data_IF_162428995688
#
_entry.id   IF_162428995688
#
_cell.length_a   1.000
_cell.length_b   1.000
_cell.length_c   1.000
_cell.angle_alpha   90.00
_cell.angle_beta   90.00
_cell.angle_gamma   90.00
#
_symmetry.space_group_name_H-M   'P 1'
#
loop_
_entity.id
_entity.type
_entity.pdbx_description
1 polymer ?
#
# COMPACT_ATOMS: atom_id res chain seq x y z
N UNK A 1 -25.36 13.88 -15.64
CA UNK A 1 -25.74 12.84 -15.57
C UNK A 1 -25.21 11.78 -16.61
N UNK A 2 -24.72 11.74 -18.01
CA UNK A 2 -24.27 11.13 -19.20
C UNK A 2 -22.90 11.02 -19.11
N UNK A 3 -22.22 12.24 -19.02
CA UNK A 3 -20.79 12.32 -18.45
C UNK A 3 -20.51 11.83 -17.32
N UNK A 4 -21.29 11.66 -16.12
CA UNK A 4 -20.50 10.67 -15.12
C UNK A 4 -20.90 9.57 -15.32
N UNK A 5 -21.42 8.74 -16.00
CA UNK A 5 -21.84 7.98 -16.77
C UNK A 5 -20.99 7.30 -17.36
N UNK A 6 -20.48 8.37 -18.23
CA UNK A 6 -19.17 7.87 -19.28
C UNK A 6 -17.80 7.76 -18.27
N UNK A 7 -17.56 8.61 -17.38
CA UNK A 7 -16.31 8.56 -16.53
C UNK A 7 -16.32 7.45 -15.51
N UNK A 8 -17.25 6.96 -14.91
CA UNK A 8 -17.59 5.60 -14.70
C UNK A 8 -17.11 4.52 -15.32
N UNK A 9 -17.95 5.22 -16.85
CA UNK A 9 -17.19 3.97 -18.16
C UNK A 9 -15.50 3.66 -18.44
N UNK A 10 -14.94 4.68 -18.19
CA UNK A 10 -13.49 4.88 -18.12
C UNK A 10 -13.01 4.20 -17.30
N UNK A 11 -13.22 3.93 -15.93
CA UNK A 11 -12.91 3.35 -14.56
C UNK A 11 -12.74 1.81 -14.97
N UNK A 12 -13.81 1.64 -15.43
CA UNK A 12 -14.24 0.13 -15.92
C UNK A 12 -12.82 -0.81 -16.52
N UNK A 13 -11.74 -1.52 -15.22
CA UNK A 13 -10.96 -2.32 -15.77
C UNK A 13 -11.17 -3.66 -16.11
N UNK A 14 -10.11 -4.13 -17.19
CA UNK A 14 -10.57 -5.31 -17.43
C UNK A 14 -11.21 -6.42 -17.37
N UNK A 15 -11.27 -6.49 -16.24
CA UNK A 15 -12.08 -7.97 -15.56
C UNK A 15 -13.53 -8.19 -16.72
N UNK A 16 -14.06 -6.58 -16.22
CA UNK A 16 -15.53 -6.84 -16.60
C UNK A 16 -15.85 -6.85 -18.22
N UNK A 17 -15.08 -5.79 -19.11
CA UNK A 17 -14.98 -5.90 -20.59
C UNK A 17 -15.00 -7.19 -20.92
N UNK A 18 -14.59 -8.10 -20.27
CA UNK A 18 -14.24 -9.73 -21.00
C UNK A 18 -15.82 -10.55 -20.79
N UNK A 19 -16.36 -10.35 -19.64
CA UNK A 19 -17.99 -10.11 -19.66
C UNK A 19 -18.66 -9.96 -20.79
N UNK A 20 -18.35 -7.94 -20.58
CA UNK A 20 -19.39 -7.57 -21.89
C UNK A 20 -18.95 -8.13 -23.16
N UNK A 21 -18.15 -8.65 -23.44
CA UNK A 21 -17.52 -8.54 -24.92
C UNK A 21 -18.28 -10.43 -24.55
N UNK A 22 -18.56 -11.38 -23.96
CA UNK A 22 -18.85 -12.31 -24.07
C UNK A 22 -20.63 -12.38 -24.04
N UNK A 23 -21.37 -11.24 -23.58
CA UNK A 23 -22.71 -11.01 -23.58
C UNK A 23 -22.82 -10.30 -24.85
N UNK A 24 -21.73 -9.40 -25.64
CA UNK A 24 -22.01 -9.22 -26.83
C UNK A 24 -21.94 -9.83 -27.83
N UNK A 25 -21.00 -11.26 -27.40
CA UNK A 25 -21.39 -12.05 -28.25
C UNK A 25 -21.86 -13.16 -28.83
N UNK A 26 -22.82 -13.61 -27.90
CA UNK A 26 -23.76 -14.46 -27.06
C UNK A 26 -24.94 -13.52 -27.69
N UNK A 27 -25.01 -12.45 -27.93
CA UNK A 27 -26.32 -11.63 -27.98
C UNK A 27 -26.30 -11.66 -29.83
N UNK A 28 -24.99 -11.28 -30.81
CA UNK A 28 -24.46 -11.40 -32.22
C UNK A 28 -24.96 -12.76 -32.50
N UNK A 29 -24.80 -14.03 -31.77
CA UNK A 29 -24.81 -15.18 -32.06
C UNK A 29 -26.57 -15.53 -32.07
N UNK A 30 -27.18 -15.31 -31.14
CA UNK A 30 -28.35 -15.56 -30.83
C UNK A 30 -29.36 -14.86 -31.85
N UNK A 31 -29.22 -13.63 -32.18
CA UNK A 31 -29.84 -13.17 -33.27
C UNK A 31 -29.69 -13.14 -34.58
N UNK A 32 -28.47 -13.61 -34.94
CA UNK A 32 -28.10 -14.56 -36.24
C UNK A 32 -28.69 -15.31 -36.32
N UNK A 33 -28.70 -16.84 -35.47
CA UNK A 33 -29.76 -17.65 -35.04
C UNK A 33 -31.29 -17.24 -35.52
N UNK A 34 -31.63 -16.39 -34.34
CA UNK A 34 -33.03 -16.18 -34.89
C UNK A 34 -33.70 -16.03 -36.39
N UNK A 35 -32.40 -15.21 -36.93
CA UNK A 35 -33.12 -14.85 -38.58
C UNK A 35 -32.63 -15.85 -39.52
N UNK A 36 -31.60 -16.59 -39.08
CA UNK A 36 -31.62 -17.66 -39.59
C UNK A 36 -32.80 -18.74 -39.87
N UNK A 37 -33.35 -18.84 -38.95
CA UNK A 37 -34.57 -20.13 -38.70
C UNK A 37 -35.48 -19.36 -39.40
N UNK A 38 -36.02 -17.74 -39.24
CA UNK A 38 -36.71 -16.87 -39.76
C UNK A 38 -36.78 -16.98 -41.07
N UNK A 39 -35.90 -17.90 -42.06
CA UNK A 39 -35.80 -18.06 -43.73
C UNK A 39 -35.47 -16.66 -44.00
N UNK A 40 -34.80 -15.77 -43.05
CA UNK A 40 -34.47 -14.29 -43.92
C UNK A 40 -32.33 -14.82 -43.87
N UNK A 41 -32.30 -14.95 -45.23
CA UNK A 41 -30.94 -15.19 -45.23
C UNK A 41 -30.49 -14.58 -46.94
N UNK A 42 -29.43 -13.78 -47.16
CA UNK A 42 -28.53 -13.47 -48.27
C UNK A 42 -28.39 -12.43 -48.70
N UNK A 43 -28.97 -10.77 -47.92
CA UNK A 43 -29.65 -9.52 -48.03
C UNK A 43 -28.46 -8.79 -47.65
N UNK A 44 -27.64 -7.89 -47.75
CA UNK A 44 -26.98 -7.04 -46.75
C UNK A 44 -27.53 -5.77 -46.11
N UNK A 45 -29.05 -5.82 -46.35
CA UNK A 45 -30.08 -5.26 -45.24
C UNK A 45 -30.39 -6.03 -43.93
N UNK A 46 -30.70 -7.17 -44.31
CA UNK A 46 -30.33 -7.75 -43.04
C UNK A 46 -29.43 -7.88 -42.06
N UNK A 47 -28.49 -8.15 -42.39
CA UNK A 47 -26.95 -8.28 -42.10
C UNK A 47 -26.79 -6.60 -41.09
N UNK A 48 -27.27 -5.65 -42.07
CA UNK A 48 -27.33 -4.39 -41.46
C UNK A 48 -28.41 -4.51 -39.65
N UNK A 49 -29.55 -5.07 -40.21
CA UNK A 49 -30.67 -4.79 -38.96
C UNK A 49 -30.10 -5.57 -38.00
N UNK A 50 -29.54 -6.80 -38.50
CA UNK A 50 -28.90 -7.43 -37.47
C UNK A 50 -27.69 -7.29 -36.50
N UNK A 51 -26.68 -6.37 -37.05
CA UNK A 51 -25.89 -5.64 -36.51
C UNK A 51 -26.57 -4.57 -35.75
N UNK A 52 -27.42 -3.78 -35.90
CA UNK A 52 -28.36 -2.42 -35.23
C UNK A 52 -28.84 -3.22 -34.55
N UNK A 53 -29.57 -4.47 -34.17
CA UNK A 53 -30.58 -5.05 -32.95
C UNK A 53 -30.11 -5.64 -32.18
N UNK A 54 -28.46 -6.58 -32.48
CA UNK A 54 -27.70 -6.93 -31.55
C UNK A 54 -26.86 -5.65 -31.03
N UNK A 55 -26.45 -4.39 -31.22
CA UNK A 55 -25.88 -3.06 -30.86
C UNK A 55 -27.00 -2.57 -29.54
N UNK A 56 -28.24 -2.68 -30.00
CA UNK A 56 -29.24 -1.95 -29.25
C UNK A 56 -29.80 -2.89 -28.04
N UNK A 57 -29.40 -3.98 -28.04
CA UNK A 57 -29.59 -5.31 -26.68
C UNK A 57 -28.07 -5.26 -26.38
N UNK A 58 -27.15 -5.17 -26.69
CA UNK A 58 -25.83 -4.75 -26.16
C UNK A 58 -26.02 -4.15 -24.92
N UNK A 59 -26.04 -2.54 -25.89
CA UNK A 59 -26.37 -1.36 -25.15
C UNK A 59 -27.39 -1.36 -23.91
N UNK A 60 -28.43 -1.74 -23.94
CA UNK A 60 -29.21 -2.13 -23.01
C UNK A 60 -28.68 -3.26 -22.02
N UNK A 61 -28.29 -4.34 -22.28
CA UNK A 61 -27.53 -5.02 -21.60
C UNK A 61 -26.41 -4.39 -20.25
N UNK A 62 -25.36 -3.72 -21.04
CA UNK A 62 -24.12 -3.11 -20.47
C UNK A 62 -25.37 -1.66 -19.11
N UNK A 63 -26.10 -0.87 -19.93
CA UNK A 63 -26.95 0.06 -19.46
C UNK A 63 -27.52 -1.15 -17.94
N UNK A 64 -27.99 -2.19 -18.46
CA UNK A 64 -28.44 -2.21 -17.13
C UNK A 64 -27.96 -3.30 -16.39
N UNK A 65 -26.53 -3.20 -16.83
CA UNK A 65 -25.76 -3.74 -15.76
C UNK A 65 -24.68 -2.60 -14.88
N UNK A 66 -25.15 -1.39 -15.60
CA UNK A 66 -23.88 -0.51 -15.12
C UNK A 66 -26.01 -0.28 -14.23
N UNK A 67 -26.20 0.45 -14.68
CA UNK A 67 -27.84 0.75 -13.35
C UNK A 67 -27.71 -0.55 -11.96
N UNK A 68 -27.99 -1.38 -12.41
CA UNK A 68 -28.14 -2.16 -11.91
C UNK A 68 -26.85 -2.25 -10.14
N UNK A 69 -25.23 -1.89 -10.86
CA UNK A 69 -24.29 -1.85 -9.98
C UNK A 69 -24.39 -0.40 -9.12
N UNK A 70 -25.11 0.99 -10.10
CA UNK A 70 -24.97 1.56 -9.33
C UNK A 70 -26.48 1.96 -7.94
N UNK A 71 -27.56 1.11 -8.55
CA UNK A 71 -28.41 0.70 -7.31
C UNK A 71 -28.36 0.01 -5.96
N UNK A 72 -27.52 -0.95 -6.41
CA UNK A 72 -26.68 -2.10 -5.65
C UNK A 72 -25.78 -0.78 -4.34
N UNK A 73 -24.92 -0.22 -5.30
CA UNK A 73 -23.97 1.04 -4.48
C UNK A 73 -24.87 2.20 -3.61
N UNK A 74 -26.13 2.20 -4.52
CA UNK A 74 -26.74 3.36 -3.54
C UNK A 74 -27.96 2.49 -2.42
N UNK A 75 -28.04 1.35 -2.46
CA UNK A 75 -28.38 0.58 -1.43
C UNK A 75 -27.65 0.48 -0.27
N UNK A 76 -26.20 0.09 -0.83
CA UNK A 76 -24.70 -0.01 0.55
C UNK A 76 -24.85 1.24 1.10
N UNK A 77 -24.54 1.85 0.65
CA UNK A 77 -24.62 3.81 0.95
C UNK A 77 -25.85 4.43 2.00
N UNK A 78 -26.71 3.86 1.68
CA UNK A 78 -28.57 3.70 2.32
C UNK A 78 -28.41 3.02 3.40
N UNK A 79 -28.13 1.80 3.91
CA UNK A 79 -27.25 0.58 4.17
C UNK A 79 -26.42 1.03 5.37
N UNK A 80 -24.74 1.63 4.27
CA UNK A 80 -24.49 2.23 5.93
C UNK A 80 -25.11 3.43 6.48
N UNK A 81 -26.03 4.29 5.81
CA UNK A 81 -26.59 5.47 6.06
C UNK A 81 -27.65 4.82 7.18
N UNK A 82 -28.38 4.72 6.97
CA UNK A 82 -29.41 3.73 7.81
C UNK A 82 -29.27 2.96 9.33
N UNK A 83 -27.46 2.46 9.19
CA UNK A 83 -27.41 1.68 10.64
C UNK A 83 -26.40 2.55 10.91
N UNK A 84 -25.84 3.40 10.29
CA UNK A 84 -25.36 4.27 10.69
C UNK A 84 -26.17 5.30 11.98
N UNK A 85 -27.20 5.59 11.78
CA UNK A 85 -28.19 6.55 12.47
C UNK A 85 -28.61 5.63 13.46
N UNK A 86 -29.31 4.13 13.29
CA UNK A 86 -29.92 3.58 14.17
C UNK A 86 -29.17 2.98 15.22
N UNK A 87 -27.79 3.00 14.47
CA UNK A 87 -26.83 2.16 15.63
C UNK A 87 -25.73 3.67 16.34
N UNK A 88 -25.81 4.99 16.07
CA UNK A 88 -25.36 6.03 16.89
C UNK A 88 -26.17 6.21 18.26
N UNK A 89 -27.09 5.72 18.29
CA UNK A 89 -28.07 5.21 19.84
C UNK A 89 -27.68 4.45 20.29
N UNK A 90 -26.84 2.92 19.90
CA UNK A 90 -26.94 1.99 20.94
C UNK A 90 -25.32 1.26 20.60
N UNK A 91 -24.16 1.85 19.53
CA UNK A 91 -22.65 0.65 19.60
C UNK A 91 -22.12 1.60 20.26
N UNK A 92 -21.06 0.83 20.46
CA UNK A 92 -19.98 0.86 21.27
C UNK A 92 -19.51 1.65 20.70
N UNK A 93 -18.73 2.97 21.59
CA UNK A 93 -17.88 4.31 20.87
C UNK A 93 -16.22 3.65 20.97
N UNK A 94 -16.63 2.45 20.31
CA UNK A 94 -14.68 1.87 19.84
C UNK A 94 -14.84 1.70 18.62
N UNK A 95 -12.97 2.41 17.97
CA UNK A 95 -12.77 2.01 16.22
C UNK A 95 -11.97 0.74 16.92
N UNK A 96 -11.82 0.24 15.49
CA UNK A 96 -10.60 -0.92 15.57
C UNK A 96 -9.63 -0.44 15.08
N UNK A 97 -8.38 -0.92 15.13
CA UNK A 97 -7.35 -0.72 14.43
C UNK A 97 -7.11 -2.34 14.25
N UNK A 98 -6.68 -2.35 13.11
CA UNK A 98 -5.38 -3.44 12.66
C UNK A 98 -4.22 -3.25 11.85
N UNK A 99 -3.74 -4.21 12.00
CA UNK A 99 -1.79 -4.05 12.04
C UNK A 99 -1.33 -5.20 12.26
N UNK A 100 0.03 -5.50 11.56
CA UNK A 100 0.91 -6.64 11.51
C UNK A 100 2.15 -5.87 12.45
N UNK A 101 1.62 -5.93 13.91
CA UNK A 101 2.77 -4.97 15.07
C UNK A 101 3.41 -6.05 15.15
N UNK A 102 3.49 -7.60 16.02
CA UNK A 102 4.45 -8.18 15.88
C UNK A 102 5.11 -8.67 14.91
N UNK A 103 4.97 -8.84 13.66
CA UNK A 103 5.58 -9.19 12.52
C UNK A 103 7.01 -8.15 12.05
N UNK A 104 6.67 -6.97 12.23
CA UNK A 104 7.38 -6.22 11.47
C UNK A 104 8.17 -4.82 12.44
N UNK A 105 9.03 -4.04 12.15
CA UNK A 105 9.29 -2.74 12.58
C UNK A 105 8.30 -2.51 13.15
N UNK A 106 8.36 -2.84 14.84
CA UNK A 106 7.25 -2.15 15.72
C UNK A 106 6.89 -0.56 15.91
N UNK A 107 7.76 0.05 15.86
CA UNK A 107 7.84 1.70 15.77
C UNK A 107 6.86 2.29 14.69
N UNK A 108 6.98 1.94 13.07
CA UNK A 108 6.38 2.02 12.08
C UNK A 108 4.79 1.83 12.59
N UNK A 109 4.50 1.05 12.80
CA UNK A 109 2.99 0.84 13.55
C UNK A 109 2.19 1.40 14.79
N UNK A 110 3.34 1.46 15.69
CA UNK A 110 3.03 2.25 17.05
C UNK A 110 2.95 3.14 16.86
N UNK A 111 3.48 4.31 16.14
CA UNK A 111 3.97 5.90 15.83
C UNK A 111 2.16 5.92 15.58
N UNK A 112 1.83 5.59 14.11
CA UNK A 112 0.63 5.45 13.87
C UNK A 112 -0.80 5.33 14.94
N UNK A 113 -0.53 4.47 15.68
CA UNK A 113 -1.37 3.76 16.49
C UNK A 113 -1.47 4.60 17.52
N UNK A 114 -0.42 5.44 18.21
CA UNK A 114 -0.36 6.49 18.91
C UNK A 114 -0.99 7.91 18.67
N UNK A 115 -0.59 8.33 17.29
CA UNK A 115 -1.20 9.30 16.72
C UNK A 115 -2.68 9.12 16.39
N UNK A 116 -3.34 7.82 16.28
CA UNK A 116 -4.98 7.84 16.05
C UNK A 116 -5.53 7.69 17.79
N UNK A 117 -4.68 7.08 18.25
CA UNK A 117 -5.10 7.77 19.89
C UNK A 117 -5.06 8.83 20.18
N UNK A 118 -3.52 9.40 20.25
CA UNK A 118 -4.24 11.19 20.87
C UNK A 118 -4.76 11.87 20.28
N UNK A 119 -5.14 12.04 18.80
CA UNK A 119 -6.42 12.39 18.17
C UNK A 119 -7.77 11.85 18.58
N UNK A 120 -7.93 10.69 18.65
CA UNK A 120 -9.49 10.36 19.69
C UNK A 120 -9.51 10.97 20.81
N UNK A 121 -8.58 11.12 21.95
CA UNK A 121 -8.41 11.57 23.23
C UNK A 121 -8.82 13.38 22.94
N UNK A 122 -8.11 13.73 22.20
CA UNK A 122 -8.64 15.21 21.72
C UNK A 122 -10.35 15.57 21.47
N UNK A 123 -10.99 14.30 21.74
CA UNK A 123 -12.47 14.40 21.10
C UNK A 123 -12.72 15.17 22.79
N UNK A 124 -14.09 15.64 22.51
CA UNK A 124 -14.83 16.10 23.43
C UNK A 124 -15.27 14.60 24.61
N UNK A 125 -15.17 15.72 25.71
CA UNK A 125 -15.38 13.98 26.84
C UNK A 125 -16.63 13.07 26.69
N UNK A 126 -17.58 13.52 26.23
CA UNK A 126 -18.85 12.59 25.96
C UNK A 126 -19.27 12.01 24.61
N UNK A 127 -17.82 12.41 23.69
CA UNK A 127 -17.88 11.60 22.25
C UNK A 127 -16.74 10.59 22.25
N UNK A 128 -15.73 10.82 23.15
CA UNK A 128 -14.58 10.10 23.52
C UNK A 128 -14.23 8.56 23.10
N UNK A 129 -14.11 8.56 21.76
CA UNK A 129 -13.81 7.00 21.38
C UNK A 129 -12.96 5.92 22.03
N UNK A 130 -13.03 5.16 22.55
CA UNK A 130 -12.23 3.84 22.87
C UNK A 130 -11.44 3.04 21.50
N UNK A 131 -10.33 2.71 21.88
CA UNK A 131 -9.42 2.03 20.66
C UNK A 131 -9.26 0.82 21.17
N UNK A 132 -9.54 -0.37 20.28
CA UNK A 132 -9.43 -1.93 20.24
C UNK A 132 -8.02 -2.03 19.44
N UNK A 133 -7.11 -2.67 19.44
CA UNK A 133 -6.03 -2.95 18.87
C UNK A 133 -6.01 -4.25 18.57
N UNK A 134 -6.27 -5.06 17.24
CA UNK A 134 -5.88 -6.59 17.04
C UNK A 134 -4.46 -6.56 16.21
N UNK A 135 -3.35 -6.98 17.09
CA UNK A 135 -2.24 -7.73 16.15
C UNK A 135 -2.93 -8.59 15.01
N UNK A 136 -2.06 -8.69 14.02
CA UNK A 136 -1.94 -9.69 13.23
C UNK A 136 -0.80 -10.73 12.48
N UNK A 137 -0.68 -11.40 13.27
CA UNK A 137 0.63 -12.47 13.10
C UNK A 137 0.51 -13.16 11.44
N UNK A 138 1.94 -13.16 10.91
CA UNK A 138 1.87 -13.44 9.79
C UNK A 138 1.22 -15.29 9.34
N UNK A 139 1.41 -15.53 10.52
CA UNK A 139 0.77 -17.41 10.70
C UNK A 139 -0.80 -17.69 10.01
N UNK A 140 -1.40 -16.18 10.85
CA UNK A 140 -2.89 -16.76 11.05
C UNK A 140 -3.46 -15.99 10.59
N UNK A 141 -2.81 -15.70 9.57
CA UNK A 141 -3.75 -14.48 8.74
C UNK A 141 -5.07 -15.48 8.00
N UNK A 142 -5.15 -15.92 8.06
CA UNK A 142 -6.93 -16.86 7.53
C UNK A 142 -7.92 -16.81 8.85
N UNK A 143 -7.02 -16.78 10.06
CA UNK A 143 -7.92 -17.08 10.84
C UNK A 143 -8.37 -15.58 11.85
N UNK A 144 -7.67 -14.65 11.41
CA UNK A 144 -7.35 -13.09 11.37
C UNK A 144 -9.33 -12.75 11.00
N UNK A 145 -9.12 -13.02 9.79
CA UNK A 145 -10.30 -13.40 9.08
C UNK A 145 -11.87 -13.42 9.90
N UNK A 146 -12.00 -14.83 10.47
CA UNK A 146 -13.07 -15.02 11.31
C UNK A 146 -12.63 -14.33 12.31
N UNK A 147 -11.59 -13.90 13.20
CA UNK A 147 -12.22 -12.99 14.54
C UNK A 147 -12.23 -11.53 14.30
N UNK A 148 -12.15 -11.09 13.13
CA UNK A 148 -12.49 -10.04 12.31
C UNK A 148 -13.76 -9.77 11.62
N UNK A 149 -14.71 -10.80 11.77
CA UNK A 149 -15.94 -10.80 11.53
C UNK A 149 -16.78 -11.63 13.17
N UNK A 150 -16.72 -11.85 13.68
CA UNK A 150 -16.91 -12.46 15.04
C UNK A 150 -16.97 -11.60 15.63
N UNK A 151 -15.49 -10.89 16.30
CA UNK A 151 -14.77 -10.02 16.99
C UNK A 151 -15.28 -8.69 17.04
N UNK A 152 -14.70 -8.26 16.12
CA UNK A 152 -14.95 -6.58 15.41
C UNK A 152 -16.24 -6.13 15.11
N UNK A 153 -16.91 -6.82 14.29
CA UNK A 153 -18.24 -6.33 13.71
C UNK A 153 -19.13 -5.76 14.81
N UNK A 154 -19.22 -6.77 15.61
CA UNK A 154 -20.40 -6.70 16.73
C UNK A 154 -19.82 -5.07 17.53
N UNK A 155 -18.98 -5.21 17.81
CA UNK A 155 -18.41 -4.13 19.09
C UNK A 155 -17.11 -3.00 18.11
N UNK A 156 -17.49 -2.65 17.03
CA UNK A 156 -16.85 -1.56 16.35
C UNK A 156 -17.74 -0.63 16.11
N UNK A 157 -17.66 0.38 16.03
CA UNK A 157 -17.76 1.50 14.82
C UNK A 157 -16.87 2.08 13.81
N UNK A 158 -16.16 1.71 13.63
CA UNK A 158 -15.46 1.95 12.61
C UNK A 158 -13.86 1.40 12.64
N UNK A 159 -13.30 1.14 11.27
CA UNK A 159 -12.17 0.04 11.30
C UNK A 159 -10.85 1.24 10.24
N UNK A 160 -9.76 1.17 11.24
CA UNK A 160 -9.04 2.10 10.36
C UNK A 160 -7.61 0.18 10.35
N UNK A 161 -7.31 -0.05 8.96
CA UNK A 161 -6.57 -1.46 8.56
C UNK A 161 -5.07 -0.68 8.29
N UNK A 162 -4.08 -1.36 8.46
CA UNK A 162 -2.40 -0.66 8.68
C UNK A 162 -2.03 -1.21 7.60
N UNK A 163 -1.68 -1.36 6.13
CA UNK A 163 -0.87 -1.87 5.33
C UNK A 163 -1.10 -3.41 4.80
N UNK A 164 -2.45 -3.67 5.33
CA UNK A 164 -3.08 -5.14 5.43
C UNK A 164 -4.20 -4.83 4.00
N UNK A 165 -4.91 -6.00 3.50
CA UNK A 165 -5.65 -6.32 2.33
C UNK A 165 -6.44 -6.98 2.89
N UNK A 166 -7.72 -6.84 2.93
CA UNK A 166 -9.15 -7.17 3.55
C UNK A 166 -9.92 -8.23 2.31
N UNK A 167 -10.11 -9.84 2.57
CA UNK A 167 -10.32 -10.38 1.65
C UNK A 167 -11.74 -9.87 1.39
N UNK A 168 -12.45 -10.26 -0.02
CA UNK A 168 -13.51 -9.80 -0.14
C UNK A 168 -14.95 -10.40 0.74
N UNK A 169 -15.02 -11.59 1.50
CA UNK A 169 -15.92 -11.86 2.17
C UNK A 169 -15.97 -10.77 3.60
N UNK A 170 -14.98 -10.68 4.03
CA UNK A 170 -14.82 -10.33 5.15
C UNK A 170 -14.87 -8.37 5.16
N UNK A 171 -14.80 -7.87 3.96
CA UNK A 171 -15.48 -6.26 3.65
C UNK A 171 -16.57 -6.35 3.17
N UNK A 172 -17.00 -7.25 2.43
CA UNK A 172 -18.61 -7.44 2.38
C UNK A 172 -19.63 -7.83 3.56
N UNK A 173 -18.84 -8.52 4.85
CA UNK A 173 -19.39 -8.11 6.30
C UNK A 173 -19.53 -7.46 7.10
N UNK A 174 -18.62 -6.02 7.21
CA UNK A 174 -18.20 -4.97 7.18
C UNK A 174 -18.91 -4.07 6.37
N UNK A 175 -19.43 -4.06 5.30
CA UNK A 175 -20.61 -3.61 4.36
C UNK A 175 -21.89 -3.44 5.05
N UNK A 176 -21.99 -5.02 5.25
CA UNK A 176 -23.77 -5.46 5.31
C UNK A 176 -23.67 -5.04 7.04
N UNK A 177 -22.47 -4.70 8.01
CA UNK A 177 -22.67 -3.77 8.71
C UNK A 177 -22.67 -2.40 9.19
N UNK A 178 -22.33 -1.94 7.99
CA UNK A 178 -22.45 -0.14 8.09
C UNK A 178 -21.37 0.15 8.31
N UNK A 179 -20.32 -0.31 8.42
CA UNK A 179 -19.03 0.10 9.10
C UNK A 179 -18.10 0.45 8.30
N UNK A 180 -17.82 1.76 8.55
CA UNK A 180 -16.41 2.44 6.97
C UNK A 180 -15.01 1.82 7.69
N UNK A 181 -14.54 1.80 6.44
CA UNK A 181 -13.31 1.34 6.73
C UNK A 181 -12.03 2.49 6.39
N UNK A 182 -10.93 2.37 6.80
CA UNK A 182 -9.84 3.60 6.44
C UNK A 182 -8.49 2.73 6.40
N UNK A 183 -8.01 2.66 5.06
CA UNK A 183 -6.92 2.03 4.78
C UNK A 183 -5.77 2.67 4.68
N UNK A 184 -4.60 2.08 5.71
CA UNK A 184 -3.10 2.97 5.31
C UNK A 184 -2.66 2.28 4.69
N UNK A 185 -1.57 2.71 3.85
CA UNK A 185 -0.26 1.93 2.94
C UNK A 185 -0.55 1.03 1.89
N UNK A 186 -2.07 0.65 1.62
CA UNK A 186 -2.69 0.24 0.64
C UNK A 186 -3.78 0.98 0.12
N UNK A 187 -3.89 1.11 -1.23
CA UNK A 187 -5.43 1.69 -1.92
C UNK A 187 -6.53 0.30 -1.94
N UNK A 188 -7.50 0.99 -1.69
CA UNK A 188 -8.75 0.21 -2.06
C UNK A 188 -9.98 1.12 -1.89
N UNK A 189 -10.74 1.51 -3.24
CA UNK A 189 -11.66 2.07 -3.71
C UNK A 189 -12.92 1.42 -3.37
N UNK A 190 -13.12 0.30 -3.33
CA UNK A 190 -14.25 -0.30 -2.78
C UNK A 190 -14.96 -0.18 -1.43
N UNK A 191 -16.15 -0.27 -1.31
CA UNK A 191 -16.74 0.17 -0.62
C UNK A 191 -16.18 -1.40 0.78
N UNK A 192 -16.39 -1.82 1.83
CA UNK A 192 -17.51 -0.27 2.77
C UNK A 192 -15.51 0.92 2.96
N UNK A 193 -14.73 0.77 2.14
CA UNK A 193 -13.39 1.66 1.97
C UNK A 193 -13.80 3.20 1.98
N UNK A 194 -13.57 3.78 2.56
CA UNK A 194 -13.96 5.11 2.92
C UNK A 194 -12.69 6.44 2.05
N UNK A 195 -11.58 5.63 2.94
CA UNK A 195 -10.30 6.78 2.49
C UNK A 195 -8.83 5.73 2.09
N UNK A 196 -8.39 5.72 1.52
CA UNK A 196 -6.79 5.20 1.53
C UNK A 196 -5.88 6.05 1.77
N UNK A 197 -5.17 6.34 2.60
CA UNK A 197 -3.74 6.78 3.43
C UNK A 197 -2.49 6.15 2.58
N UNK A 198 -1.52 6.76 1.62
CA UNK A 198 -0.33 6.69 0.72
C UNK A 198 0.48 7.17 1.16
N UNK A 199 1.46 6.51 1.29
CA UNK A 199 3.07 7.31 1.35
C UNK A 199 3.60 7.72 -0.15
N UNK A 200 3.45 8.96 -0.41
CA UNK A 200 4.75 9.84 -1.57
C UNK A 200 6.12 9.04 -1.22
N UNK A 201 6.56 8.36 -2.32
CA UNK A 201 8.04 8.21 -2.14
C UNK A 201 9.02 9.22 -2.60
N UNK A 202 8.43 10.72 -2.75
CA UNK A 202 9.44 11.94 -2.81
C UNK A 202 10.49 12.05 -1.50
N UNK A 203 10.11 11.34 0.03
CA UNK A 203 11.05 11.74 0.42
C UNK A 203 12.53 10.55 0.40
N UNK A 204 12.06 9.56 -0.35
CA UNK A 204 12.93 8.47 -0.69
C UNK A 204 13.87 8.65 -1.68
N UNK A 205 12.62 9.20 -2.85
CA UNK A 205 13.68 10.03 -4.15
C UNK A 205 14.87 10.99 -3.62
N UNK A 206 14.55 12.05 -3.22
CA UNK A 206 15.53 12.98 -2.16
C UNK A 206 16.91 12.56 -1.84
N UNK A 207 16.70 11.27 -0.95
CA UNK A 207 17.44 10.53 -0.14
C UNK A 207 18.58 9.89 -1.34
N UNK A 208 18.06 9.08 -2.63
CA UNK A 208 18.35 8.37 -3.30
C UNK A 208 19.01 10.00 -4.45
N UNK A 209 18.53 10.81 -4.61
CA UNK A 209 19.62 11.84 -5.63
C UNK A 209 20.24 12.58 -4.66
N UNK A 210 20.38 12.81 -3.52
CA UNK A 210 21.17 13.55 -2.69
C UNK A 210 22.60 12.26 -2.37
N UNK A 211 22.32 11.83 -2.08
CA UNK A 211 23.69 9.97 -1.77
C UNK A 211 24.28 9.70 -3.42
N UNK A 212 23.39 9.75 -4.24
CA UNK A 212 24.06 8.89 -5.90
C UNK A 212 24.18 10.70 -6.57
N UNK A 213 23.75 10.92 -6.58
CA UNK A 213 24.14 12.42 -7.72
C UNK A 213 24.48 13.35 -7.21
N UNK A 214 24.28 13.57 -6.07
CA UNK A 214 24.71 15.08 -5.20
C UNK A 214 26.32 14.55 -4.68
N UNK A 215 26.81 13.53 -4.29
CA UNK A 215 27.82 13.34 -3.57
C UNK A 215 28.27 12.19 -4.06
N UNK A 216 27.60 12.05 -5.44
CA UNK A 216 28.80 10.94 -6.49
C UNK A 216 29.24 9.65 -5.88
N UNK A 217 28.31 9.12 -5.29
CA UNK A 217 28.66 7.59 -4.70
C UNK A 217 29.08 7.24 -5.96
N UNK A 218 30.23 6.32 -5.37
CA UNK A 218 31.26 5.66 -6.85
C UNK A 218 30.40 3.60 -6.92
N UNK A 219 29.93 3.38 -5.34
CA UNK A 219 29.11 2.14 -5.42
C UNK A 219 28.01 2.74 -4.83
N UNK A 220 26.57 1.86 -5.08
CA UNK A 220 25.36 1.53 -4.11
C UNK A 220 25.16 0.27 -3.82
N UNK A 221 24.60 0.31 -2.56
CA UNK A 221 24.07 -0.74 -2.28
C UNK A 221 22.35 -0.30 -1.30
N UNK A 222 21.31 -0.80 -2.11
CA UNK A 222 20.17 -0.77 -1.85
C UNK A 222 19.30 -2.36 -0.26
N UNK A 223 19.04 -1.92 0.60
CA UNK A 223 19.07 -3.33 1.32
C UNK A 223 17.13 -2.65 1.62
N UNK A 224 16.86 -4.18 0.77
CA UNK A 224 15.07 -3.91 0.99
C UNK A 224 14.64 -5.49 0.92
N UNK A 225 13.19 -5.57 1.57
CA UNK A 225 12.42 -6.36 1.87
C UNK A 225 12.01 -7.04 0.11
N UNK A 226 11.91 -8.67 0.27
CA UNK A 226 11.08 -8.86 -1.19
C UNK A 226 9.87 -8.17 -1.78
N UNK A 227 10.01 -8.44 -3.20
CA UNK A 227 8.30 -8.30 -3.19
C UNK A 227 6.88 -8.65 -3.03
N UNK A 228 7.26 -10.00 -2.48
CA UNK A 228 5.84 -10.47 -1.78
C UNK A 228 5.30 -9.93 -0.67
N UNK A 229 4.37 -9.81 -0.34
CA UNK A 229 3.68 -8.89 0.76
C UNK A 229 2.30 -10.04 0.86
N UNK A 230 2.60 -11.05 2.01
CA UNK A 230 1.44 -11.82 2.82
C UNK A 230 0.13 -11.51 3.16
N UNK A 231 0.25 -9.97 3.82
CA UNK A 231 -0.86 -9.30 4.39
C UNK A 231 -1.38 -8.17 3.29
N UNK A 232 -0.73 -8.61 1.97
CA UNK A 232 -1.78 -7.96 0.52
C UNK A 232 -2.17 -9.38 -0.31
N UNK A 233 -1.89 -10.58 -0.21
CA UNK A 233 -1.83 -11.72 -0.90
C UNK A 233 -1.21 -11.59 -2.30
N UNK A 234 -0.47 -10.58 -2.61
CA UNK A 234 0.15 -10.36 -3.81
C UNK A 234 1.92 -10.52 -3.88
N UNK A 235 1.89 -11.67 -5.15
CA UNK A 235 3.38 -11.94 -5.45
C UNK A 235 4.63 -10.69 -5.44
N UNK A 236 3.83 -9.38 -5.66
CA UNK A 236 4.63 -8.45 -6.57
C UNK A 236 4.14 -7.31 -5.52
N UNK A 237 4.22 -6.51 -4.53
CA UNK A 237 3.77 -5.54 -3.65
C UNK A 237 4.07 -3.86 -5.15
N UNK A 238 3.47 -3.26 -5.08
CA UNK A 238 3.44 -2.24 -6.06
C UNK A 238 4.53 -0.79 -5.58
N UNK A 239 4.06 -0.57 -4.46
CA UNK A 239 5.03 0.07 -3.04
C UNK A 239 6.75 -0.37 -3.32
N UNK A 240 6.47 -1.62 -3.21
CA UNK A 240 8.07 -2.37 -2.75
C UNK A 240 8.89 -2.54 -4.31
N UNK A 241 8.01 -2.73 -5.38
CA UNK A 241 8.48 -2.22 -6.70
C UNK A 241 8.82 -1.33 -7.27
N UNK A 242 8.14 -0.09 -6.64
CA UNK A 242 8.20 1.29 -6.91
C UNK A 242 9.31 2.15 -6.35
N UNK A 243 9.62 1.61 -5.11
CA UNK A 243 10.70 1.96 -4.38
C UNK A 243 12.56 1.50 -4.82
N UNK A 244 12.48 0.40 -5.69
CA UNK A 244 13.19 -0.53 -6.04
C UNK A 244 13.75 -0.22 -7.53
N UNK A 245 12.00 0.05 -8.05
CA UNK A 245 12.35 0.96 -9.79
C UNK A 245 12.95 2.75 -9.50
N UNK A 246 12.82 3.11 -8.54
CA UNK A 246 13.02 4.52 -8.19
C UNK A 246 14.79 4.42 -8.11
N UNK A 247 15.19 3.46 -6.97
CA UNK A 247 16.51 3.42 -6.63
C UNK A 247 17.30 3.17 -8.33
N UNK A 248 16.94 1.85 -8.71
CA UNK A 248 17.42 1.90 -10.01
C UNK A 248 17.47 2.92 -11.08
N UNK A 249 15.85 3.37 -11.21
CA UNK A 249 16.41 4.65 -12.03
C UNK A 249 17.49 5.87 -11.69
N UNK A 250 17.61 6.17 -10.41
CA UNK A 250 18.64 7.13 -9.99
C UNK A 250 19.79 6.37 -10.04
N UNK A 251 20.40 5.31 -9.84
CA UNK A 251 21.89 4.43 -10.33
C UNK A 251 21.79 4.42 -11.07
N UNK A 252 20.94 4.34 -12.23
CA UNK A 252 21.17 4.51 -13.71
C UNK A 252 21.63 6.22 -14.21
N UNK A 253 21.11 7.53 -13.35
CA UNK A 253 21.29 8.41 -14.05
C UNK A 253 22.25 8.87 -13.26
N UNK A 254 23.10 8.44 -12.27
CA UNK A 254 23.85 8.33 -11.73
C UNK A 254 25.43 7.72 -12.18
N UNK A 255 25.10 6.85 -13.17
CA UNK A 255 26.16 6.45 -14.16
C UNK A 255 26.74 4.60 -13.60
N UNK A 256 25.42 4.55 -12.56
CA UNK A 256 26.03 3.12 -11.83
C UNK A 256 25.20 2.20 -12.70
N UNK A 257 26.02 0.55 -12.55
CA UNK A 257 25.24 -0.34 -13.64
C UNK A 257 24.53 -1.07 -12.25
N UNK A 258 23.27 -1.72 -12.58
CA UNK A 258 22.56 -2.23 -11.55
C UNK A 258 22.91 -3.87 -11.87
N UNK A 259 23.25 -4.54 -10.90
CA UNK A 259 23.27 -5.70 -10.71
C UNK A 259 22.35 -6.55 -10.21
N UNK A 260 22.36 -8.03 -10.60
CA UNK A 260 21.69 -8.93 -9.97
C UNK A 260 20.62 -8.89 -8.64
N UNK A 261 19.50 -8.87 -8.83
CA UNK A 261 19.24 -8.90 -7.22
C UNK A 261 19.72 -9.96 -6.11
N UNK A 262 20.48 -10.09 -4.97
CA UNK A 262 20.47 -11.37 -4.76
C UNK A 262 19.91 -11.41 -2.97
N UNK A 263 19.40 -12.00 -2.34
CA UNK A 263 19.21 -12.23 -1.31
C UNK A 263 20.33 -12.26 -0.26
N UNK A 264 20.18 -11.79 1.04
CA UNK A 264 21.03 -11.62 2.26
C UNK A 264 21.51 -13.04 2.78
N UNK A 265 21.01 -14.21 2.74
CA UNK A 265 20.82 -15.24 3.27
C UNK A 265 21.27 -16.11 2.36
N UNK A 266 21.60 -16.48 1.38
CA UNK A 266 21.86 -16.72 -0.17
C UNK A 266 23.30 -16.61 -0.25
N UNK A 267 24.04 -15.30 0.15
CA UNK A 267 25.17 -15.24 -0.25
C UNK A 267 25.99 -15.70 0.55
N UNK A 268 26.43 -16.90 -0.48
CA UNK A 268 27.75 -18.05 0.18
C UNK A 268 28.79 -17.27 0.95
N UNK A 269 29.47 -16.60 -0.02
CA UNK A 269 30.58 -15.82 -0.37
C UNK A 269 30.73 -14.27 -0.01
N UNK A 270 31.46 -13.73 -0.20
CA UNK A 270 31.66 -12.05 -0.51
C UNK A 270 30.89 -11.47 -1.16
N UNK A 271 30.04 -10.72 -1.19
CA UNK A 271 29.65 -9.73 -1.93
C UNK A 271 31.00 -8.94 -2.76
N UNK A 272 30.87 -8.73 -4.44
CA UNK A 272 31.52 -8.01 -4.80
C UNK A 272 31.52 -6.77 -5.40
N UNK A 273 31.97 -6.11 -4.38
CA UNK A 273 31.38 -4.65 -4.37
C UNK A 273 32.48 -3.73 -5.39
N UNK A 274 32.38 -3.49 -6.56
CA UNK A 274 32.97 -2.74 -7.33
C UNK A 274 32.45 -1.14 -7.65
N UNK A 275 33.50 0.13 -7.94
CA UNK A 275 33.39 1.44 -8.39
C UNK A 275 32.30 0.75 -9.88
N UNK A 276 31.06 2.16 -9.79
CA UNK A 276 30.19 1.58 -11.03
C UNK A 276 29.54 0.75 -11.42
N UNK A 277 29.34 0.22 -9.91
CA UNK A 277 27.68 -1.02 -9.54
C UNK A 277 26.72 -0.37 -8.43
N UNK A 278 26.09 -0.64 -8.94
CA UNK A 278 24.85 -0.43 -7.74
C UNK A 278 24.09 -2.03 -7.04
N UNK A 279 23.70 -2.50 -6.02
CA UNK A 279 23.15 -3.58 -6.16
C UNK A 279 21.77 -3.32 -4.83
N UNK A 280 21.35 -4.67 -5.26
CA UNK A 280 20.05 -4.62 -4.70
C UNK A 280 20.03 -6.09 -3.95
N UNK A 281 19.89 -5.93 -2.66
CA UNK A 281 20.28 -6.82 -1.43
C UNK A 281 18.82 -7.14 -0.51
N UNK A 282 17.98 -8.04 -0.65
CA UNK A 282 16.55 -8.56 -0.04
C UNK A 282 17.37 -8.80 1.40
N UNK A 283 16.35 -8.39 2.18
CA UNK A 283 16.13 -9.16 3.68
C UNK A 283 14.99 -9.51 4.28
N UNK A 284 14.23 -10.06 5.00
CA UNK A 284 13.57 -10.72 5.76
C UNK A 284 12.97 -9.83 6.62
N UNK A 285 13.39 -9.55 7.24
CA UNK A 285 12.54 -9.23 8.86
C UNK A 285 13.07 -7.62 8.72
N UNK A 286 13.76 -6.30 8.09
CA UNK A 286 14.61 -4.99 9.00
C UNK A 286 15.42 -5.43 9.89
N UNK A 287 15.78 -6.40 10.68
CA UNK A 287 16.21 -6.49 11.56
C UNK A 287 17.89 -5.79 12.01
N UNK A 288 18.41 -5.45 12.96
CA UNK A 288 19.66 -4.80 12.87
C UNK A 288 20.54 -6.19 12.91
N UNK A 289 20.05 -7.41 13.09
CA UNK A 289 20.96 -8.21 12.36
C UNK A 289 21.25 -8.82 10.96
N UNK A 290 20.38 -8.54 10.63
CA UNK A 290 20.39 -8.06 8.95
C UNK A 290 21.62 -6.54 8.49
N UNK A 291 21.77 -6.08 9.31
CA UNK A 291 23.05 -4.98 9.20
C UNK A 291 23.97 -5.56 9.64
N UNK A 292 24.38 -6.44 10.62
CA UNK A 292 25.40 -7.14 11.18
C UNK A 292 25.78 -8.39 9.57
N UNK A 293 24.96 -8.91 9.50
CA UNK A 293 25.01 -10.08 8.40
C UNK A 293 25.69 -9.22 7.21
N UNK A 294 24.84 -8.03 6.55
CA UNK A 294 25.44 -7.89 5.23
C UNK A 294 27.01 -7.49 6.02
N UNK A 295 27.38 -6.67 6.63
CA UNK A 295 28.71 -6.30 7.09
C UNK A 295 29.65 -7.09 6.78
N UNK A 296 29.02 -8.86 7.24
CA UNK A 296 30.24 -9.50 7.15
C UNK A 296 30.15 -10.65 5.75
N UNK A 297 29.23 -10.22 5.27
CA UNK A 297 29.50 -10.46 3.77
C UNK A 297 29.85 -9.58 2.98
N UNK A 298 29.99 -8.81 3.39
CA UNK A 298 31.17 -7.46 2.21
C UNK A 298 32.98 -7.72 2.49
N UNK A 299 33.63 -7.01 1.21
CA UNK A 299 34.64 -8.11 1.10
C UNK A 299 35.58 -7.51 1.82
N UNK A 300 36.74 -7.22 2.13
CA UNK A 300 37.81 -7.06 2.89
C UNK A 300 38.44 -5.31 2.30
N UNK A 301 37.97 -5.51 1.34
CA UNK A 301 38.05 -3.99 0.44
C UNK A 301 36.81 -3.03 0.22
N UNK A 302 36.01 -2.66 0.46
CA UNK A 302 35.09 -1.45 -0.53
C UNK A 302 35.87 -0.36 -0.17
N UNK A 303 35.33 -0.27 -1.88
CA UNK A 303 35.67 0.99 -2.30
C UNK A 303 35.20 2.26 -1.41
N UNK A 304 35.71 3.55 -0.62
CA UNK A 304 35.15 4.63 -0.04
C UNK A 304 34.69 4.90 -1.24
N UNK A 305 34.01 5.89 -0.31
CA UNK A 305 32.03 7.08 -1.60
C UNK A 305 31.69 5.66 -1.86
N UNK A 306 31.39 4.59 -1.03
CA UNK A 306 30.38 3.33 -1.15
C UNK A 306 29.20 4.08 -0.52
N UNK A 307 27.94 3.81 -0.75
CA UNK A 307 26.72 4.51 -0.60
C UNK A 307 25.82 3.03 0.09
N UNK A 308 25.16 2.66 1.32
CA UNK A 308 24.28 1.70 1.63
C UNK A 308 23.18 2.63 2.15
N UNK A 309 22.17 2.08 1.57
CA UNK A 309 20.88 2.47 1.75
C UNK A 309 19.81 1.41 2.25
N UNK A 310 19.21 1.35 3.72
CA UNK A 310 18.40 0.75 4.40
C UNK A 310 16.77 1.61 4.36
N UNK A 311 16.06 0.60 4.31
CA UNK A 311 14.81 0.92 3.77
C UNK A 311 14.16 0.81 5.78
N UNK A 312 15.00 0.56 6.49
CA UNK A 312 14.48 0.66 8.10
C UNK A 312 15.84 0.88 8.89
N UNK A 313 16.28 2.05 9.48
CA UNK A 313 16.87 2.74 10.45
C UNK A 313 17.53 2.16 10.91
N UNK A 314 16.80 0.92 11.87
CA UNK A 314 17.24 -0.04 13.37
C UNK A 314 18.18 -1.36 12.01
N UNK A 315 18.12 -1.17 10.83
CA UNK A 315 18.74 -2.19 10.10
C UNK A 315 20.45 -1.09 9.72
N UNK A 316 20.41 -0.19 9.51
CA UNK A 316 21.07 0.60 9.61
C UNK A 316 21.95 1.20 10.53
N UNK A 317 21.39 0.87 11.93
CA UNK A 317 22.33 0.62 13.34
C UNK A 317 22.85 -0.62 13.09
N UNK A 318 22.50 -1.88 12.89
CA UNK A 318 23.35 -2.97 12.93
C UNK A 318 24.60 -2.87 11.98
N UNK A 319 24.26 -2.21 10.70
CA UNK A 319 25.52 -1.82 9.76
C UNK A 319 26.43 -1.07 10.61
N UNK A 320 26.49 0.19 11.21
CA UNK A 320 27.03 0.68 12.01
C UNK A 320 27.67 0.39 13.20
N UNK A 321 27.10 -0.11 13.62
CA UNK A 321 27.90 -0.99 15.32
C UNK A 321 28.81 -2.37 14.71
N UNK A 322 28.10 -3.11 13.10
CA UNK A 322 29.35 -3.98 13.16
C UNK A 322 30.61 -3.18 12.35
N UNK A 323 30.72 -2.03 12.01
CA UNK A 323 31.45 -1.25 11.71
C UNK A 323 32.47 -0.89 12.65
N UNK A 324 32.12 -0.48 13.34
CA UNK A 324 32.52 0.24 14.83
C UNK A 324 33.03 -1.00 15.86
N UNK A 325 32.70 -2.12 15.88
CA UNK A 325 33.19 -3.28 15.73
C UNK A 325 34.20 -4.03 15.44
N UNK A 326 34.45 -3.70 13.99
CA UNK A 326 35.55 -4.68 13.13
C UNK A 326 36.91 -3.07 13.69
N UNK A 327 36.58 -2.11 14.14
CA UNK A 327 38.01 -1.26 14.70
C UNK A 327 37.75 -0.21 14.01
N UNK A 328 36.83 -0.06 12.68
CA UNK A 328 36.91 1.38 12.38
C UNK A 328 35.12 1.32 11.71
N UNK A 329 34.83 3.20 12.36
CA UNK A 329 33.60 3.23 11.96
C UNK A 329 32.83 3.55 10.43
N UNK A 330 31.90 3.72 10.08
CA UNK A 330 31.58 4.18 8.90
C UNK A 330 32.63 5.01 8.33
N UNK A 331 32.29 5.93 9.05
CA UNK A 331 33.36 7.44 8.84
C UNK A 331 34.39 7.53 8.41
N UNK A 332 35.77 6.60 9.34
CA UNK A 332 36.64 6.28 9.01
C UNK A 332 36.77 5.27 8.01
N UNK A 333 36.17 4.73 7.16
CA UNK A 333 35.46 3.67 6.31
C UNK A 333 35.30 4.44 5.17
N UNK A 334 34.68 5.99 4.95
CA UNK A 334 34.59 6.24 4.06
C UNK A 334 32.67 6.17 3.43
N UNK A 335 32.16 5.68 4.23
CA UNK A 335 30.80 4.72 3.82
C UNK A 335 29.60 6.00 3.74
N UNK A 336 29.14 6.37 2.73
CA UNK A 336 27.83 6.95 2.99
C UNK A 336 26.19 5.84 3.68
N UNK A 337 25.41 6.66 4.97
CA UNK A 337 24.47 5.46 5.47
C UNK A 337 23.70 6.42 5.22
N UNK A 338 22.47 6.09 5.02
CA UNK A 338 21.38 6.38 5.12
C UNK A 338 19.95 5.10 5.36
N UNK A 339 19.25 5.55 6.27
CA UNK A 339 17.87 4.71 6.67
C UNK A 339 16.37 5.35 5.76
N UNK A 340 15.73 4.82 6.70
CA UNK A 340 14.40 5.38 6.68
C UNK A 340 13.64 5.07 7.96
N UNK A 341 12.53 5.74 8.19
CA UNK A 341 11.63 5.93 9.69
C UNK A 341 11.90 7.05 9.86
N UNK A 342 13.06 7.42 10.06
CA UNK A 342 13.99 8.97 11.21
C UNK A 342 13.55 8.58 12.64
N UNK A 343 13.72 6.98 13.06
CA UNK A 343 13.22 6.80 14.21
C UNK A 343 14.67 7.74 15.24
N UNK A 344 13.70 7.99 16.24
CA UNK A 344 15.42 8.54 17.96
C UNK A 344 16.87 7.92 17.43
N UNK A 345 16.83 6.91 16.50
CA UNK A 345 18.13 6.19 16.45
C UNK A 345 18.83 6.80 15.42
N UNK A 346 17.99 7.12 14.89
CA UNK A 346 18.69 8.15 13.71
C UNK A 346 19.23 9.52 13.77
N UNK A 347 18.79 10.52 14.53
CA UNK A 347 18.90 11.26 15.24
C UNK A 347 20.40 10.91 16.28
N UNK A 348 20.45 9.88 16.86
CA UNK A 348 21.63 10.20 17.92
C UNK A 348 22.57 9.54 17.45
N UNK A 349 22.50 8.65 15.96
CA UNK A 349 23.86 8.54 15.38
C UNK A 349 23.91 9.36 14.11
N UNK A 350 23.34 10.78 14.03
CA UNK A 350 23.48 11.73 13.29
C UNK A 350 23.44 10.28 11.42
N UNK A 351 22.13 9.70 11.46
CA UNK A 351 22.25 9.08 10.03
C UNK A 351 21.06 9.83 9.04
N UNK A 352 21.40 9.92 8.48
CA UNK A 352 20.68 10.38 6.90
C UNK A 352 19.66 9.80 7.15
N UNK A 353 18.28 9.75 7.24
CA UNK A 353 16.97 9.00 7.27
C UNK A 353 15.71 10.00 6.62
N UNK A 354 14.47 9.40 5.98
CA UNK A 354 13.32 9.22 5.10
C UNK A 354 12.22 9.58 6.35
N UNK A 355 11.76 10.74 6.77
CA UNK A 355 10.89 11.07 7.93
C UNK A 355 9.16 10.33 7.00
N UNK A 356 8.59 9.69 7.69
CA UNK A 356 7.19 8.95 7.03
C UNK A 356 6.57 9.90 7.34
N UNK A 357 6.22 11.05 8.25
CA UNK A 357 5.27 11.75 8.88
C UNK A 357 4.12 10.59 9.57
N UNK A 358 4.59 9.87 9.77
CA UNK A 358 3.75 9.01 10.75
C UNK A 358 2.27 9.06 11.82
N UNK A 359 2.96 10.37 12.42
CA UNK A 359 2.15 11.51 13.24
C UNK A 359 0.85 11.64 12.79
N UNK A 360 0.87 12.51 11.64
CA UNK A 360 0.46 12.91 10.14
C UNK A 360 -0.98 11.89 9.55
N UNK A 361 -0.05 11.09 9.09
CA UNK A 361 -0.78 9.48 8.87
C UNK A 361 -2.11 9.22 9.96
N UNK A 362 -1.88 8.60 11.43
CA UNK A 362 -2.55 8.17 12.18
C UNK A 362 -3.37 9.57 12.30
N UNK A 363 -3.34 10.38 12.44
CA UNK A 363 -4.09 11.80 12.95
C UNK A 363 -5.01 11.74 11.81
N UNK A 364 -4.90 11.59 10.63
CA UNK A 364 -5.44 12.13 9.32
C UNK A 364 -6.76 11.00 9.65
N UNK A 365 -6.32 9.40 9.50
CA UNK A 365 -6.65 8.51 9.67
C UNK A 365 -7.91 8.30 10.43
N UNK A 366 -7.95 9.03 11.64
CA UNK A 366 -9.02 9.14 12.41
C UNK A 366 -9.99 10.52 12.19
N UNK A 367 -9.54 11.30 11.48
CA UNK A 367 -10.16 12.61 11.26
C UNK A 367 -11.26 11.99 10.08
N UNK A 368 -10.43 11.21 8.99
CA UNK A 368 -11.18 10.40 8.26
C UNK A 368 -12.26 10.04 8.45
N UNK A 369 -11.94 8.81 9.17
CA UNK A 369 -12.91 7.85 10.15
C UNK A 369 -14.17 8.40 10.72
N UNK A 370 -13.66 9.74 11.65
CA UNK A 370 -14.56 10.51 12.40
C UNK A 370 -15.43 11.18 11.60
N UNK A 371 -14.94 11.61 10.24
CA UNK A 371 -15.97 12.20 9.47
C UNK A 371 -17.33 11.38 9.32
N UNK A 372 -16.48 10.02 8.38
CA UNK A 372 -17.58 9.15 7.99
C UNK A 372 -18.51 8.52 9.10
N UNK A 373 -18.11 8.54 10.26
CA UNK A 373 -19.03 8.09 11.14
C UNK A 373 -20.18 9.14 11.46
N UNK A 374 -19.52 10.40 11.95
CA UNK A 374 -20.60 11.67 12.00
C UNK A 374 -21.30 12.37 11.07
N UNK A 375 -20.94 12.01 9.60
CA UNK A 375 -21.97 12.32 8.24
C UNK A 375 -21.40 11.32 7.15
N UNK A 376 -22.50 10.01 7.38
CA UNK A 376 -22.11 9.00 6.68
C UNK A 376 -23.06 9.10 4.99
N UNK A 377 -23.78 10.24 5.06
CA UNK A 377 -24.35 10.59 4.12
C UNK A 377 -23.83 11.11 3.03
N UNK A 378 -22.62 11.83 3.80
CA UNK A 378 -21.36 12.95 2.87
C UNK A 378 -20.21 12.10 2.13
N UNK A 379 -20.13 10.70 2.91
CA UNK A 379 -19.25 9.58 2.09
C UNK A 379 -18.83 9.80 0.67
N UNK A 380 -17.77 10.09 0.23
CA UNK A 380 -17.44 10.06 -1.18
C UNK A 380 -15.89 9.29 -0.66
N UNK A 381 -15.33 8.08 -1.51
CA UNK A 381 -14.12 7.65 -1.36
C UNK A 381 -13.16 9.06 -1.71
N UNK A 382 -11.88 8.82 -0.46
CA UNK A 382 -11.10 9.89 -1.16
C UNK A 382 -9.76 9.13 -0.76
N UNK A 383 -8.16 9.38 -1.82
CA UNK A 383 -7.02 8.91 -1.33
C UNK A 383 -6.45 10.14 -1.14
N UNK A 384 -5.50 10.10 0.37
CA UNK A 384 -4.24 11.23 0.25
C UNK A 384 -3.77 10.32 0.67
N UNK A 385 -2.47 11.18 0.09
CA UNK A 385 -1.41 11.27 -0.30
C UNK A 385 -0.36 12.03 1.10
N UNK A 386 0.29 11.11 1.85
CA UNK A 386 1.38 11.87 2.82
C UNK A 386 3.09 12.14 1.86
N UNK A 387 4.11 13.00 2.46
CA UNK A 387 4.77 13.24 1.83
C UNK A 387 5.62 12.71 2.72
N UNK A 388 6.66 11.94 1.98
CA UNK A 388 8.12 11.84 2.61
C UNK A 388 9.03 13.00 3.14
N UNK A 389 9.66 13.24 4.32
CA UNK A 389 10.70 14.11 3.98
C UNK A 389 11.72 13.73 4.16
N UNK A 390 12.66 14.38 3.49
CA UNK A 390 14.38 14.12 3.71
C UNK A 390 15.21 14.63 4.76
N UNK A 391 15.49 13.70 5.57
CA UNK A 391 15.99 14.60 7.06
C UNK A 391 17.84 14.41 7.03
N UNK A 392 18.79 14.84 5.93
CA UNK A 392 20.29 15.32 6.28
C UNK A 392 20.73 14.87 7.20
N UNK A 393 21.66 14.34 7.40
CA UNK A 393 22.45 14.56 8.50
C UNK A 393 24.33 14.51 8.05
N UNK A 394 24.57 13.90 9.09
CA UNK A 394 26.16 13.59 8.70
C UNK A 394 26.31 12.64 7.92
N UNK A 395 25.88 11.41 8.46
CA UNK A 395 26.36 9.78 7.43
C UNK A 395 26.21 9.81 5.98
N UNK A 396 25.62 10.67 5.42
CA UNK A 396 25.77 11.23 4.43
C UNK A 396 26.82 11.58 3.49
N UNK A 397 27.55 11.86 4.57
CA UNK A 397 28.53 13.19 4.00
C UNK A 397 29.91 12.29 4.38
N UNK A 398 30.05 11.42 5.53
CA UNK A 398 30.62 10.79 5.46
C UNK A 398 31.93 9.77 4.37
#
# INVERSE_FOLDING_TARGET
>A
MLERVFHKIQEWRYGNLGMALAAGAAIFTLTSTILQVAGVSGSPMIFLLTLYISSVLFFSVLFSLVNYQFQRELQLRRKIHQTSHVLMGRRSRIIGVVAPISYWSTEYYVDIIKAIRDAAEREQQHIRRKIIILDVPHEEFNDVEEIMTDILIKDISGLISINMKMSQPVKQSFCDAGIPIINIAHEDNKLPSVCSIVHDPTGLEDVFKHILLEKKSVSAILITKGLANPFKGVKVDAYRKGKRDLFTHIAVKAGLTVQPIVKLDAIDEKLDICPGNAYIVEVDHYRSQDGFLLFEKLPDFVPPNTAFIFLADITAVGFLLACQRSGLSALERKFRVAGVDNTEIAEWLDLTSVEAQLDIIGRLAYEKLQLALDHPDQISYSSEVVKGLCIIRGSSNW
#
